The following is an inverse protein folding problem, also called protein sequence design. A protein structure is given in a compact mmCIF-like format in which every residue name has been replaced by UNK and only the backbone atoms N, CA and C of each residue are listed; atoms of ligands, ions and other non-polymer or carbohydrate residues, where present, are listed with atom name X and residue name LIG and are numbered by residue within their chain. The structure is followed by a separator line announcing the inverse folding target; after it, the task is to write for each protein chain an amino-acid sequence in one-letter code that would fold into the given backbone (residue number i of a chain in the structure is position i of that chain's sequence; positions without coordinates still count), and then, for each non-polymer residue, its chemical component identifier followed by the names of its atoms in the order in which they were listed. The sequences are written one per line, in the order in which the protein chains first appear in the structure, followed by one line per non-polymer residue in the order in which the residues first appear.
data_IF_786660767082
#
_entry.id   IF_786660767082
#
_cell.length_a   1.000
_cell.length_b   1.000
_cell.length_c   1.000
_cell.angle_alpha   90.00
_cell.angle_beta   90.00
_cell.angle_gamma   90.00
#
_symmetry.space_group_name_H-M   'P 1'
#
loop_
_entity.id
_entity.type
_entity.pdbx_description
1 polymer ?
#
# COMPACT_ATOMS: atom_id res chain seq x y z
N UNK A 1 -0.22 -60.42 -7.39
CA UNK A 1 0.73 -59.65 -7.91
C UNK A 1 0.12 -58.29 -8.35
N UNK A 2 -0.07 -57.20 -7.93
CA UNK A 2 -0.38 -55.56 -8.35
C UNK A 2 0.57 -55.13 -8.26
N UNK A 3 1.32 -54.22 -9.52
CA UNK A 3 2.46 -53.45 -9.29
C UNK A 3 2.32 -52.61 -7.90
N UNK A 4 2.58 -51.60 -6.93
CA UNK A 4 2.38 -50.91 -6.29
C UNK A 4 2.40 -49.28 -7.32
N UNK A 5 1.41 -48.41 -6.89
CA UNK A 5 0.99 -47.31 -7.66
C UNK A 5 2.31 -46.45 -6.80
N UNK A 6 3.05 -45.77 -7.64
CA UNK A 6 3.80 -44.68 -7.47
C UNK A 6 2.81 -43.46 -6.59
N UNK A 7 2.88 -43.11 -5.54
CA UNK A 7 2.14 -42.01 -4.70
C UNK A 7 3.74 -41.01 -5.47
N UNK A 8 3.40 -40.28 -6.29
CA UNK A 8 3.75 -38.97 -6.94
C UNK A 8 3.80 -37.83 -5.74
N UNK A 9 5.23 -38.10 -5.27
CA UNK A 9 5.30 -37.03 -4.27
C UNK A 9 5.65 -35.88 -4.85
N UNK A 10 4.27 -35.48 -5.26
CA UNK A 10 4.73 -33.96 -5.69
C UNK A 10 5.52 -32.94 -4.60
N UNK A 11 6.74 -32.89 -5.41
CA UNK A 11 7.56 -31.68 -4.41
C UNK A 11 7.15 -30.12 -4.79
N UNK A 12 6.74 -30.19 -3.57
CA UNK A 12 5.99 -28.83 -3.21
C UNK A 12 7.82 -27.98 -2.96
N UNK A 13 8.19 -27.24 -4.03
CA UNK A 13 9.60 -26.70 -4.16
C UNK A 13 9.49 -25.77 -3.24
N UNK A 14 10.22 -26.49 -2.13
CA UNK A 14 10.68 -24.98 -0.93
C UNK A 14 11.23 -23.90 -1.74
N UNK A 15 11.57 -23.28 -2.51
CA UNK A 15 11.53 -22.57 -3.01
C UNK A 15 11.31 -20.99 -2.17
N UNK A 16 12.01 -19.97 -1.77
CA UNK A 16 11.57 -18.58 -0.77
C UNK A 16 10.58 -18.12 -1.65
N UNK A 17 9.56 -17.63 -1.33
CA UNK A 17 8.12 -17.07 -1.92
C UNK A 17 9.02 -15.61 -2.13
N UNK A 18 9.62 -15.23 -3.43
CA UNK A 18 9.77 -13.41 -3.51
C UNK A 18 8.51 -12.90 -3.29
N UNK A 19 7.51 -13.28 -3.60
CA UNK A 19 6.37 -11.85 -2.85
C UNK A 19 6.72 -11.08 -1.82
N UNK A 20 6.78 -12.44 -0.78
CA UNK A 20 6.78 -11.36 0.77
C UNK A 20 7.55 -10.09 0.69
N UNK A 21 9.10 -10.73 0.08
CA UNK A 21 9.82 -9.23 0.25
C UNK A 21 9.87 -8.47 -0.80
N UNK A 22 8.80 -8.52 -1.38
CA UNK A 22 8.18 -7.21 -2.45
C UNK A 22 7.33 -6.67 -1.77
N UNK A 23 6.57 -7.51 -1.22
CA UNK A 23 5.28 -6.94 -0.12
C UNK A 23 5.84 -5.81 0.47
N UNK A 24 7.10 -6.37 1.45
CA UNK A 24 7.73 -5.89 2.47
C UNK A 24 8.88 -4.69 2.21
N UNK A 25 8.89 -4.34 0.87
CA UNK A 25 9.72 -3.82 0.01
C UNK A 25 8.98 -2.34 0.25
N UNK A 26 7.89 -3.06 -0.80
CA UNK A 26 6.52 -2.44 -1.25
C UNK A 26 6.25 -0.87 -0.19
N UNK A 27 5.82 -1.60 1.16
CA UNK A 27 5.09 -0.95 1.82
C UNK A 27 6.41 0.03 2.68
N UNK A 28 7.69 -0.77 3.39
CA UNK A 28 8.93 -0.14 3.93
C UNK A 28 9.24 1.54 3.02
N UNK A 29 9.62 0.86 1.44
CA UNK A 29 10.19 1.75 0.91
C UNK A 29 9.09 2.95 0.83
N UNK A 30 7.52 2.56 0.87
CA UNK A 30 7.14 3.94 0.23
C UNK A 30 7.00 4.57 1.23
N UNK A 31 6.84 4.07 2.55
CA UNK A 31 7.03 5.42 3.97
C UNK A 31 8.36 6.04 4.22
N UNK A 32 9.33 4.98 3.58
CA UNK A 32 10.90 5.56 3.71
C UNK A 32 11.09 6.25 2.60
N UNK A 33 10.99 6.20 1.75
CA UNK A 33 11.60 6.99 0.31
C UNK A 33 11.21 8.51 0.19
N UNK A 34 10.15 9.09 0.67
CA UNK A 34 9.71 10.76 0.75
C UNK A 34 10.56 11.50 1.76
N UNK A 35 10.91 10.72 3.09
CA UNK A 35 12.05 11.24 3.66
C UNK A 35 13.58 11.35 3.10
N UNK A 36 13.97 10.19 2.63
CA UNK A 36 14.67 10.40 1.75
C UNK A 36 15.08 11.00 0.91
N UNK A 37 13.76 11.86 -0.08
CA UNK A 37 14.18 12.53 -1.17
C UNK A 37 13.51 13.96 -1.20
N UNK A 38 13.02 13.88 0.08
CA UNK A 38 12.46 15.53 1.19
C UNK A 38 13.97 16.90 0.93
N UNK A 39 15.15 16.30 1.27
CA UNK A 39 16.17 16.92 1.49
C UNK A 39 16.42 17.74 0.70
N UNK A 40 16.72 16.75 -0.73
CA UNK A 40 16.72 17.28 -2.18
C UNK A 40 15.46 18.70 -2.85
N UNK A 41 14.37 18.71 -2.45
CA UNK A 41 13.07 19.39 -2.50
C UNK A 41 13.02 20.42 -1.85
N UNK A 42 14.32 21.90 -1.83
CA UNK A 42 13.78 23.08 -0.99
C UNK A 42 11.95 23.80 -0.64
N UNK A 43 11.74 23.76 0.29
CA UNK A 43 10.49 23.82 1.08
C UNK A 43 9.44 23.23 0.90
N UNK A 44 9.68 21.69 0.84
CA UNK A 44 9.23 20.72 0.81
C UNK A 44 8.88 20.63 1.95
N UNK A 45 7.30 20.38 2.56
CA UNK A 45 6.94 19.91 4.22
C UNK A 45 6.33 18.62 4.54
N UNK A 46 6.80 17.89 4.69
CA UNK A 46 6.55 16.41 5.22
C UNK A 46 4.92 16.42 6.31
N UNK A 47 5.01 17.84 6.62
CA UNK A 47 3.45 17.70 7.63
C UNK A 47 2.43 18.33 6.71
N UNK A 48 2.84 19.05 5.23
CA UNK A 48 1.69 20.10 4.62
C UNK A 48 1.91 19.46 3.77
N UNK A 49 2.36 19.05 2.90
CA UNK A 49 2.29 18.39 1.31
C UNK A 49 2.27 16.76 1.20
N UNK A 50 1.41 16.36 0.84
CA UNK A 50 1.27 15.20 0.18
C UNK A 50 2.42 14.75 -0.42
N UNK A 51 3.21 13.26 0.01
CA UNK A 51 4.28 12.74 -0.63
C UNK A 51 3.83 12.96 -2.28
N UNK A 52 3.11 12.64 -3.33
CA UNK A 52 3.05 12.61 -4.91
C UNK A 52 3.24 14.44 -4.89
N UNK A 53 3.69 15.88 -4.18
CA UNK A 53 4.20 16.18 -4.70
C UNK A 53 5.94 16.50 -5.15
N UNK A 54 6.23 15.46 -4.01
CA UNK A 54 7.92 14.81 -4.78
C UNK A 54 7.60 14.45 -6.02
N UNK A 55 6.51 14.23 -7.00
CA UNK A 55 7.02 14.01 -8.22
C UNK A 55 6.25 14.88 -9.14
N UNK A 56 5.83 16.06 -8.54
CA UNK A 56 5.47 17.28 -9.28
C UNK A 56 6.75 17.47 -10.40
N UNK A 57 6.09 18.21 -11.41
CA UNK A 57 7.11 19.01 -12.80
C UNK A 57 8.21 19.79 -11.97
N UNK A 58 7.84 20.61 -10.77
CA UNK A 58 8.50 21.52 -10.06
C UNK A 58 9.48 20.46 -9.15
N UNK A 59 9.42 19.52 -9.08
CA UNK A 59 10.48 19.45 -8.09
C UNK A 59 11.87 18.17 -8.14
N UNK A 60 12.65 18.89 -8.13
CA UNK A 60 14.48 18.29 -8.49
C UNK A 60 14.56 16.84 -8.64
N UNK A 61 13.59 16.04 -7.66
CA UNK A 61 13.79 14.57 -7.02
C UNK A 61 12.31 13.79 -7.95
N UNK A 62 11.47 14.98 -9.19
CA UNK A 62 10.49 14.02 -9.44
C UNK A 62 10.62 12.76 -10.08
N UNK A 63 11.68 12.25 -11.53
CA UNK A 63 11.96 11.30 -11.67
C UNK A 63 12.03 10.15 -10.47
N UNK A 64 12.91 10.06 -9.88
CA UNK A 64 13.07 8.89 -8.76
C UNK A 64 11.91 8.49 -7.98
N UNK A 65 10.74 9.46 -7.75
CA UNK A 65 10.30 9.70 -7.11
C UNK A 65 8.61 9.43 -7.76
N UNK A 66 8.79 9.47 -9.26
CA UNK A 66 7.72 8.72 -10.34
C UNK A 66 8.27 7.20 -10.61
N UNK A 67 9.72 7.35 -11.34
CA UNK A 67 9.93 5.81 -11.31
C UNK A 67 9.57 5.15 -9.79
N UNK A 68 9.71 5.23 -8.64
CA UNK A 68 9.19 4.43 -7.33
C UNK A 68 8.05 4.03 -7.37
N UNK A 69 6.96 4.90 -7.66
CA UNK A 69 5.47 4.88 -7.31
C UNK A 69 5.11 3.68 -8.76
N UNK A 70 5.93 3.82 -10.07
CA UNK A 70 5.36 2.83 -10.71
C UNK A 70 6.10 1.28 -10.32
N UNK A 71 7.46 1.39 -9.62
CA UNK A 71 7.99 -0.01 -9.19
C UNK A 71 6.70 -0.45 -7.81
N UNK A 72 6.42 0.37 -7.05
CA UNK A 72 5.89 0.11 -6.20
C UNK A 72 4.45 -0.93 -6.48
N UNK A 73 3.73 -0.42 -7.34
CA UNK A 73 2.64 -0.88 -8.15
C UNK A 73 3.06 -2.00 -8.37
N UNK A 74 4.52 -2.14 -9.39
CA UNK A 74 4.76 -3.69 -9.82
C UNK A 74 5.21 -4.47 -8.72
N UNK A 75 5.49 -4.03 -7.52
CA UNK A 75 5.90 -4.95 -6.55
C UNK A 75 4.66 -5.64 -5.81
N UNK A 76 3.96 -4.53 -5.82
CA UNK A 76 2.66 -5.31 -5.33
C UNK A 76 1.74 -6.37 -5.89
N UNK A 77 1.68 -6.13 -7.11
CA UNK A 77 1.30 -6.56 -8.01
C UNK A 77 1.77 -8.56 -8.22
N UNK A 78 2.98 -8.24 -7.94
CA UNK A 78 4.30 -9.53 -8.47
C UNK A 78 3.87 -10.07 -6.69
N UNK A 79 3.21 -9.58 -5.56
CA UNK A 79 3.29 -9.98 -4.54
C UNK A 79 1.94 -11.13 -4.64
N UNK A 80 0.94 -10.67 -5.38
CA UNK A 80 -0.27 -11.16 -5.31
C UNK A 80 -0.78 -12.99 -5.68
N UNK A 81 0.36 -13.63 -6.19
CA UNK A 81 0.51 -14.72 -6.41
C UNK A 81 1.03 -15.37 -4.92
N UNK A 82 1.60 -15.20 -4.28
CA UNK A 82 2.47 -15.51 -3.14
C UNK A 82 1.05 -15.58 -1.97
N UNK A 83 0.07 -14.47 -2.26
CA UNK A 83 -0.31 -13.92 -1.27
C UNK A 83 -1.89 -15.17 -1.72
N UNK A 84 -2.26 -15.56 -2.86
CA UNK A 84 -2.66 -16.46 -3.13
C UNK A 84 -2.94 -17.84 -2.77
N UNK A 85 -1.07 -18.25 -2.97
CA UNK A 85 -0.68 -19.50 -2.63
C UNK A 85 -0.65 -19.60 -0.94
N UNK A 86 -0.75 -18.89 -0.23
CA UNK A 86 -0.92 -19.16 1.07
C UNK A 86 -2.07 -19.00 1.83
N UNK A 87 -3.48 -18.38 1.33
CA UNK A 87 -4.75 -18.10 1.82
C UNK A 87 -5.92 -18.30 0.30
N UNK A 88 -5.50 -18.60 -0.21
CA UNK A 88 -6.64 -18.89 -1.65
C UNK A 88 -7.11 -20.06 -1.61
N UNK A 89 -6.58 -21.44 -1.15
CA UNK A 89 -7.38 -22.65 -0.80
C UNK A 89 -8.44 -22.35 0.43
N UNK A 90 -7.99 -21.63 1.32
CA UNK A 90 -8.79 -21.55 3.05
C UNK A 90 -9.81 -20.33 2.28
N UNK A 91 -9.46 -19.56 1.92
CA UNK A 91 -10.39 -18.20 2.19
C UNK A 91 -10.35 -17.74 1.01
N UNK A 92 -10.98 -18.04 -0.28
CA UNK A 92 -11.21 -17.52 -1.67
C UNK A 92 -11.41 -16.40 -1.89
N UNK A 93 -12.53 -16.41 -1.49
CA UNK A 93 -13.25 -14.49 -1.27
C UNK A 93 -12.56 -13.74 -0.37
N UNK A 94 -11.87 -13.89 0.63
CA UNK A 94 -11.58 -12.98 1.06
C UNK A 94 -9.59 -12.43 0.59
N UNK A 95 -8.87 -13.46 0.02
CA UNK A 95 -7.74 -13.44 -0.23
C UNK A 95 -7.92 -13.17 -1.84
N UNK A 96 -9.31 -13.23 -2.42
CA UNK A 96 -9.61 -12.26 -3.89
C UNK A 96 -9.57 -11.04 -4.04
N UNK A 97 -10.71 -10.51 -2.37
CA UNK A 97 -10.74 -8.98 -2.23
C UNK A 97 -9.59 -8.59 -1.78
N UNK A 98 -8.69 -9.28 -1.03
CA UNK A 98 -7.39 -8.45 -0.48
C UNK A 98 -6.66 -8.63 -1.79
N UNK A 99 -6.60 -9.45 -3.06
CA UNK A 99 -5.86 -9.17 -4.21
C UNK A 99 -6.26 -8.19 -5.19
N UNK A 100 -7.52 -7.95 -5.16
CA UNK A 100 -8.07 -6.84 -5.50
C UNK A 100 -8.15 -5.23 -5.28
N UNK A 101 -8.10 -5.42 -3.71
CA UNK A 101 -7.82 -3.81 -3.16
C UNK A 101 -6.31 -3.54 -3.57
N UNK A 102 -5.27 -4.64 -3.50
CA UNK A 102 -3.99 -4.12 -3.67
C UNK A 102 -3.55 -3.92 -5.15
N UNK A 103 -4.33 -4.82 -6.03
CA UNK A 103 -4.27 -4.35 -7.64
C UNK A 103 -4.56 -3.20 -7.54
N UNK A 104 -6.09 -2.66 -7.30
CA UNK A 104 -6.51 -0.95 -7.60
C UNK A 104 -5.59 -0.27 -6.71
N UNK A 105 -5.18 -0.24 -6.15
CA UNK A 105 -4.38 0.41 -5.15
C UNK A 105 -2.70 0.50 -6.03
N UNK A 106 -2.21 -0.27 -6.09
CA UNK A 106 -1.13 -0.38 -7.44
C UNK A 106 -1.44 0.17 -8.70
N UNK A 107 -2.66 -0.38 -9.47
CA UNK A 107 -2.69 0.72 -10.56
C UNK A 107 -2.82 2.39 -10.28
N UNK A 108 -3.61 2.25 -9.69
CA UNK A 108 -4.34 3.74 -9.19
C UNK A 108 -3.59 4.80 -8.08
N UNK A 109 -2.60 4.27 -7.16
CA UNK A 109 -1.57 5.36 -6.51
C UNK A 109 -0.03 4.70 -6.94
N UNK A 110 -0.09 3.51 -7.53
CA UNK A 110 1.13 3.28 -7.87
C UNK A 110 1.65 3.64 -9.39
N UNK A 111 1.20 2.99 -10.19
CA UNK A 111 1.18 3.10 -11.82
C UNK A 111 0.63 4.41 -12.36
N UNK A 112 -0.86 4.78 -12.08
CA UNK A 112 -1.12 5.76 -12.50
C UNK A 112 -0.22 7.09 -12.29
N UNK A 113 -0.73 7.05 -10.78
CA UNK A 113 0.54 8.68 -9.69
C UNK A 113 1.83 8.66 -10.78
N UNK A 114 2.28 7.49 -10.61
CA UNK A 114 3.53 7.51 -11.26
C UNK A 114 4.09 8.11 -12.31
N UNK A 115 2.91 7.49 -13.88
CA UNK A 115 2.83 7.95 -14.95
C UNK A 115 2.72 9.72 -15.22
N UNK A 116 1.53 9.96 -14.61
CA UNK A 116 0.97 11.02 -14.51
C UNK A 116 0.63 12.00 -13.48
N UNK A 117 1.90 13.28 -13.18
CA UNK A 117 2.08 13.79 -12.27
C UNK A 117 0.96 15.09 -11.91
N UNK A 118 1.12 15.02 -10.40
CA UNK A 118 0.25 16.31 -9.63
C UNK A 118 0.73 17.49 -10.08
N UNK A 119 -0.04 18.38 -9.78
CA UNK A 119 0.81 19.63 -9.82
C UNK A 119 1.39 20.03 -8.29
N UNK A 120 2.16 21.00 -8.21
CA UNK A 120 2.50 21.24 -6.49
C UNK A 120 1.65 22.46 -6.52
N UNK A 121 1.43 23.39 -7.27
CA UNK A 121 -0.27 24.08 -6.95
C UNK A 121 -1.32 23.30 -7.59
N UNK A 122 -2.42 23.14 -5.96
CA UNK A 122 -3.65 22.35 -6.52
C UNK A 122 -4.73 23.12 -7.34
N UNK A 123 -4.28 24.36 -7.45
CA UNK A 123 -4.98 25.32 -8.24
C UNK A 123 -5.21 25.28 -9.88
N UNK A 124 -3.85 24.70 -10.44
CA UNK A 124 -3.20 24.33 -11.67
C UNK A 124 -4.29 22.92 -11.60
N UNK A 125 -5.25 22.49 -12.47
CA UNK A 125 -5.94 21.53 -13.17
C UNK A 125 -5.45 21.31 -14.21
N UNK A 126 -5.00 19.86 -14.73
CA UNK A 126 -4.22 19.19 -15.91
C UNK A 126 -4.83 18.19 -16.21
N UNK A 127 -4.94 17.49 -17.14
CA UNK A 127 -5.63 16.05 -17.70
C UNK A 127 -4.66 15.19 -16.52
N UNK A 128 -3.31 15.54 -16.75
CA UNK A 128 -2.66 14.61 -15.79
C UNK A 128 -2.64 14.73 -14.14
N UNK A 129 -2.75 15.85 -13.83
CA UNK A 129 -3.27 15.41 -12.02
C UNK A 129 -4.37 15.56 -12.12
N UNK A 130 -5.49 15.09 -12.98
CA UNK A 130 -6.66 14.57 -12.61
C UNK A 130 -6.55 13.18 -13.02
N UNK A 131 -5.62 12.39 -13.88
CA UNK A 131 -5.78 11.55 -13.77
C UNK A 131 -5.09 10.53 -12.65
N UNK A 132 -4.09 11.20 -12.15
CA UNK A 132 -3.61 11.05 -10.92
C UNK A 132 -4.38 10.86 -9.82
N UNK A 133 -5.27 11.97 -9.55
CA UNK A 133 -6.03 12.29 -8.46
C UNK A 133 -7.28 11.48 -8.30
N UNK A 134 -7.54 10.71 -9.67
CA UNK A 134 -8.78 9.82 -9.54
C UNK A 134 -7.94 8.53 -9.64
N UNK A 135 -6.91 8.33 -10.03
CA UNK A 135 -6.55 6.88 -9.51
C UNK A 135 -5.56 7.21 -7.97
N UNK A 136 -5.16 7.75 -7.94
CA UNK A 136 -4.92 8.23 -6.09
C UNK A 136 -6.09 7.63 -5.28
N UNK A 137 -7.64 8.63 -5.60
CA UNK A 137 -8.48 8.34 -4.53
C UNK A 137 -8.91 7.08 -4.30
N UNK A 138 -8.89 6.32 -5.31
CA UNK A 138 -9.68 4.84 -5.65
C UNK A 138 -8.54 3.93 -5.13
N UNK A 139 -7.39 4.46 -5.64
CA UNK A 139 -6.53 3.45 -4.94
C UNK A 139 -6.51 3.37 -3.43
N UNK A 140 -6.24 4.55 -2.83
CA UNK A 140 -6.52 5.32 -1.13
C UNK A 140 -7.83 4.39 -0.77
N UNK A 141 -8.59 4.79 -1.69
CA UNK A 141 -10.29 4.01 -0.76
C UNK A 141 -10.09 2.88 -0.89
N UNK A 142 -9.57 1.92 -1.65
CA UNK A 142 -9.39 0.28 -1.68
C UNK A 142 -8.91 -0.36 -0.88
N UNK A 143 -6.92 0.64 -0.56
CA UNK A 143 -6.62 -0.09 0.44
C UNK A 143 -6.72 -0.10 1.53
N UNK A 144 -7.55 1.12 1.87
CA UNK A 144 -8.14 0.91 3.82
C UNK A 144 -8.98 0.04 3.95
N UNK A 145 -8.94 -0.79 2.61
CA UNK A 145 -9.68 -1.91 3.36
C UNK A 145 -8.75 -3.31 3.77
N UNK A 146 -7.33 -3.19 3.37
CA UNK A 146 -6.63 -4.13 3.86
C UNK A 146 -6.38 -4.21 4.81
N UNK A 147 -6.35 -3.57 5.69
CA UNK A 147 -6.34 -4.04 7.13
C UNK A 147 -7.26 -5.05 7.81
N UNK A 148 -8.54 -4.18 7.31
CA UNK A 148 -9.96 -5.09 7.57
C UNK A 148 -9.69 -7.11 7.50
N UNK A 149 -9.01 -6.59 5.89
CA UNK A 149 -9.15 -7.93 5.17
C UNK A 149 -8.18 -9.30 5.81
N UNK A 150 -7.10 -8.54 6.14
CA UNK A 150 -6.00 -9.25 7.12
C UNK A 150 -5.86 -9.58 8.21
N UNK A 151 -7.26 -8.92 8.73
CA UNK A 151 -7.51 -9.29 9.91
C UNK A 151 -8.83 -10.76 10.25
N UNK A 152 -9.14 -10.26 9.33
CA UNK A 152 -10.67 -11.56 8.62
C UNK A 152 -9.57 -12.94 8.22
N UNK A 153 -8.66 -13.27 7.86
CA UNK A 153 -8.13 -13.98 6.84
C UNK A 153 -7.06 -14.13 8.29
N UNK A 154 -6.45 -13.42 8.92
CA UNK A 154 -6.01 -13.72 10.44
C UNK A 154 -6.53 -14.36 11.65
N UNK A 155 -8.05 -14.00 12.03
CA UNK A 155 -9.36 -14.64 12.70
C UNK A 155 -9.74 -16.15 12.14
N UNK A 156 -9.52 -16.66 10.70
CA UNK A 156 -9.85 -17.79 9.99
C UNK A 156 -8.84 -18.58 10.32
N UNK A 157 -7.51 -17.92 10.00
CA UNK A 157 -6.49 -19.29 10.71
C UNK A 157 -5.88 -18.90 12.09
N UNK A 158 -7.04 -18.79 12.93
CA UNK A 158 -6.98 -18.78 14.42
C UNK A 158 -5.72 -18.35 15.07
N UNK A 159 -4.69 -17.11 14.14
CA UNK A 159 -4.06 -15.95 14.57
C UNK A 159 -4.64 -14.61 15.07
N UNK A 160 -5.11 -14.99 16.15
CA UNK A 160 -6.11 -14.46 16.85
C UNK A 160 -5.56 -12.63 17.29
N UNK A 161 -4.43 -12.79 17.89
CA UNK A 161 -3.38 -11.43 18.40
C UNK A 161 -2.97 -10.74 17.01
N UNK A 162 -3.05 -11.33 15.63
CA UNK A 162 -2.39 -10.67 14.96
C UNK A 162 -3.95 -9.95 13.54
N UNK A 163 -4.99 -10.76 13.94
CA UNK A 163 -6.41 -9.90 13.67
C UNK A 163 -7.05 -9.04 14.34
N UNK A 164 -6.61 -9.36 15.86
CA UNK A 164 -7.05 -7.75 16.92
C UNK A 164 -5.70 -6.03 16.32
N UNK A 165 -4.36 -6.71 16.05
CA UNK A 165 -3.74 -5.82 15.86
C UNK A 165 -4.34 -4.97 14.32
N UNK A 166 -4.23 -6.01 13.77
CA UNK A 166 -5.13 -5.26 12.36
C UNK A 166 -5.93 -4.62 12.24
N UNK A 167 -7.73 -4.83 13.21
CA UNK A 167 -8.36 -4.19 13.35
C UNK A 167 -7.93 -2.83 14.00
N UNK A 168 -7.20 -2.74 15.10
CA UNK A 168 -6.63 -1.48 15.58
C UNK A 168 -5.49 -0.47 14.50
N UNK A 169 -4.97 -1.55 13.53
CA UNK A 169 -4.52 -0.41 12.29
C UNK A 169 -6.16 -0.07 11.25
N UNK A 170 -6.70 -1.03 11.35
CA UNK A 170 -7.98 -0.32 10.40
C UNK A 170 -8.69 0.67 11.00
N UNK A 171 -9.09 0.55 12.31
CA UNK A 171 -9.82 1.59 13.12
C UNK A 171 -8.98 3.28 13.26
N UNK A 172 -7.44 2.81 13.48
CA UNK A 172 -6.60 4.50 13.41
C UNK A 172 -6.43 4.56 11.78
N UNK A 173 -6.57 3.44 10.82
CA UNK A 173 -6.36 4.30 8.98
C UNK A 173 -7.74 4.89 8.99
N UNK A 174 -8.77 4.55 8.76
CA UNK A 174 -10.44 5.37 8.59
C UNK A 174 -10.02 6.58 9.50
N UNK A 175 -9.62 6.59 10.64
CA UNK A 175 -9.62 7.97 11.14
C UNK A 175 -8.43 8.73 11.04
N UNK A 176 -6.87 8.56 10.17
CA UNK A 176 -6.39 9.33 9.96
C UNK A 176 -6.56 9.17 7.93
N UNK A 177 -7.35 8.46 7.80
CA UNK A 177 -7.38 9.16 6.36
C UNK A 177 -9.36 9.47 6.09
N UNK A 178 -10.10 10.09 6.99
CA UNK A 178 -10.98 11.28 8.03
C UNK A 178 -10.13 12.12 7.86
N UNK A 179 -9.12 12.33 8.73
CA UNK A 179 -8.36 13.89 9.11
C UNK A 179 -7.63 13.66 7.73
N UNK A 180 -6.74 13.35 7.20
CA UNK A 180 -6.01 13.38 5.95
C UNK A 180 -7.29 14.30 4.31
N UNK A 181 -8.51 13.60 4.58
CA UNK A 181 -9.57 14.21 3.62
C UNK A 181 -9.92 15.44 4.11
N UNK A 182 -9.90 15.93 5.50
CA UNK A 182 -10.44 17.26 5.97
C UNK A 182 -9.04 18.27 6.00
N UNK A 183 -8.45 17.79 6.40
CA UNK A 183 -6.96 18.52 6.37
C UNK A 183 -6.87 19.03 4.82
N UNK A 184 -7.53 19.23 3.84
CA UNK A 184 -7.55 19.88 2.37
C UNK A 184 -8.87 20.90 2.40
N UNK A 185 -9.50 20.85 3.25
CA UNK A 185 -10.84 21.40 3.55
C UNK A 185 -10.36 23.23 3.60
N UNK A 186 -11.01 23.80 3.60
CA UNK A 186 -10.89 25.60 4.12
C UNK A 186 -11.23 25.97 5.39
N UNK A 187 -12.35 25.08 5.86
CA UNK A 187 -12.77 25.26 7.30
C UNK A 187 -11.40 24.93 8.02
N UNK A 188 -10.40 24.04 7.63
CA UNK A 188 -9.81 23.51 8.87
C UNK A 188 -8.21 24.41 8.47
N UNK A 189 -8.27 25.57 7.46
CA UNK A 189 -7.12 26.18 6.87
C UNK A 189 -6.61 26.88 8.39
N UNK A 190 -4.93 26.99 8.96
CA UNK A 190 -4.77 27.85 9.93
C UNK A 190 -4.92 26.40 11.36
N UNK A 191 -5.37 25.98 11.81
CA UNK A 191 -5.69 24.59 12.33
C UNK A 191 -4.53 23.48 12.46
N UNK A 192 -4.08 22.81 13.44
CA UNK A 192 -3.70 21.59 13.74
C UNK A 192 -3.88 20.64 12.75
N UNK A 193 -4.74 20.54 12.31
CA UNK A 193 -5.59 19.17 11.42
C UNK A 193 -5.04 19.79 9.97
N UNK A 194 -4.74 21.17 9.51
CA UNK A 194 -4.43 21.12 8.41
C UNK A 194 -3.09 20.55 8.19
N UNK A 195 -2.58 19.73 8.27
CA UNK A 195 -1.64 18.52 7.99
C UNK A 195 -1.72 17.41 7.14
N UNK A 196 -1.91 17.92 6.21
CA UNK A 196 -2.57 16.75 4.69
C UNK A 196 -1.23 15.44 5.23
N UNK A 197 -0.06 16.37 4.94
CA UNK A 197 1.08 15.18 4.69
C UNK A 197 1.13 14.26 5.76
N UNK A 198 0.84 14.89 7.02
CA UNK A 198 1.77 14.32 8.28
C UNK A 198 0.19 12.64 8.11
N UNK A 199 -1.10 13.17 7.95
CA UNK A 199 -2.23 12.74 8.12
C UNK A 199 -2.11 11.63 6.52
N UNK A 200 -1.60 11.66 5.67
CA UNK A 200 -1.60 11.17 4.65
C UNK A 200 -0.38 9.71 5.10
N UNK A 201 0.60 9.91 5.41
CA UNK A 201 1.88 9.31 5.95
C UNK A 201 1.16 8.31 7.15
N UNK A 202 0.65 8.98 8.10
CA UNK A 202 -0.58 7.74 9.12
C UNK A 202 -1.33 6.98 8.18
N UNK A 203 -2.11 7.30 7.85
CA UNK A 203 -2.99 6.59 6.98
C UNK A 203 -2.16 5.38 5.63
N UNK A 204 -1.15 5.78 5.44
CA UNK A 204 -0.26 4.65 4.58
C UNK A 204 0.34 3.87 5.67
N UNK A 205 0.84 4.17 6.69
CA UNK A 205 1.23 3.59 7.86
C UNK A 205 0.36 2.34 8.30
N UNK A 206 -0.86 3.18 8.49
CA UNK A 206 -1.80 1.80 9.17
C UNK A 206 -2.39 0.88 8.18
N UNK A 207 -2.92 1.03 7.23
CA UNK A 207 -2.89 0.75 5.83
C UNK A 207 -1.64 -0.94 5.63
N UNK A 208 -0.53 -0.43 5.95
CA UNK A 208 0.79 -1.21 5.57
C UNK A 208 1.26 -1.97 6.48
N UNK A 209 1.19 -1.42 8.24
CA UNK A 209 1.67 -2.90 9.21
C UNK A 209 0.72 -3.89 9.18
N UNK A 210 -0.06 -4.31 8.86
CA UNK A 210 -1.18 -5.48 8.69
C UNK A 210 -0.32 -6.64 7.60
N UNK A 211 0.06 -5.80 6.58
CA UNK A 211 0.66 -6.56 5.56
C UNK A 211 1.65 -7.13 5.53
N UNK A 212 2.70 -6.18 5.89
CA UNK A 212 4.00 -5.64 6.37
C UNK A 212 3.98 -6.90 7.74
N UNK A 213 3.39 -7.09 9.04
CA UNK A 213 3.40 -8.22 9.42
C UNK A 213 2.92 -9.62 9.03
N UNK A 214 2.23 -9.92 8.36
CA UNK A 214 1.38 -10.91 7.50
C UNK A 214 2.90 -11.03 6.69
N UNK A 215 3.48 -10.58 5.69
CA UNK A 215 4.47 -11.20 5.27
C UNK A 215 5.77 -11.76 5.88
N UNK A 216 5.77 -10.70 6.93
CA UNK A 216 7.16 -11.12 8.25
C UNK A 216 6.96 -12.60 8.45
N UNK A 217 5.56 -12.77 9.28
CA UNK A 217 4.95 -13.87 9.66
C UNK A 217 5.40 -15.31 8.20
N UNK A 218 4.71 -14.87 7.23
CA UNK A 218 4.98 -15.96 6.32
C UNK A 218 6.64 -16.39 6.19
N UNK A 219 7.50 -15.43 6.22
CA UNK A 219 9.06 -15.42 5.78
C UNK A 219 9.68 -16.39 7.26
N UNK A 220 9.36 -16.01 8.09
CA UNK A 220 9.31 -16.69 9.99
C UNK A 220 9.08 -18.48 9.98
N UNK A 221 7.97 -18.22 9.22
CA UNK A 221 7.31 -20.05 9.62
C UNK A 221 7.79 -20.66 8.60
N UNK A 222 9.11 -20.36 7.92
CA UNK A 222 9.67 -21.44 6.60
C UNK A 222 10.71 -21.50 7.58
#
# INVERSE_FOLDING_TARGET
LQPAGDCGFSDRGGGVSVGWYFLLAAAGLDLLLPFLLAPFYPGYSHRRQVMSVLGSPESPVRWVYRVWLVALGLLLCAATPDLWAAFGNRSPVLTGLLIAVLCVFALGAGVLAGLFSVNADKAVETAASRIHGVGSVLGFLALAFAPLLVALLAFRDGAGGAGVFSLICFALDVCCFTLFVMADKEAWRGTRLAQEGTWQRLTLLFMYLPLAVLAASQLIQK
#
